data_IF_918311443560
#
_entry.id   IF_918311443560
#
_cell.length_a   1.000
_cell.length_b   1.000
_cell.length_c   1.000
_cell.angle_alpha   90.00
_cell.angle_beta   90.00
_cell.angle_gamma   90.00
#
_symmetry.space_group_name_H-M   'P 1'
#
loop_
_entity.id
_entity.type
_entity.pdbx_description
1 polymer ?
#
# COMPACT_ATOMS: atom_id res chain seq x y z
N UNK A 1 21.53 -4.12 4.03
CA UNK A 1 20.82 -5.21 2.88
C UNK A 1 21.01 -4.55 1.38
N UNK A 2 21.11 -5.24 0.90
CA UNK A 2 21.94 -4.75 -0.53
C UNK A 2 20.00 -4.45 -1.30
N UNK A 3 20.31 -3.95 -2.89
CA UNK A 3 18.69 -3.55 -3.23
C UNK A 3 18.11 -4.67 -4.05
N UNK A 4 18.90 -5.49 -3.88
CA UNK A 4 18.22 -7.03 -5.03
C UNK A 4 17.76 -7.26 -3.85
N UNK A 5 17.79 -7.28 -2.01
CA UNK A 5 16.79 -8.11 -0.76
C UNK A 5 15.88 -6.73 -0.78
N UNK A 6 16.04 -5.90 -1.12
CA UNK A 6 14.81 -4.93 -0.31
C UNK A 6 13.78 -4.95 -1.41
N UNK A 7 14.07 -5.40 -2.93
CA UNK A 7 13.26 -5.62 -4.12
C UNK A 7 12.25 -6.92 -3.88
N UNK A 8 13.31 -8.08 -2.82
CA UNK A 8 12.90 -9.07 -2.27
C UNK A 8 11.61 -8.80 -1.63
N UNK A 9 12.17 -8.28 -0.79
CA UNK A 9 11.12 -8.02 0.72
C UNK A 9 9.67 -7.34 0.34
N UNK A 10 10.40 -6.15 -0.56
CA UNK A 10 8.83 -5.47 -1.35
C UNK A 10 8.25 -6.21 -1.61
N UNK A 11 8.42 -7.12 -2.87
CA UNK A 11 7.57 -7.71 -3.76
C UNK A 11 6.72 -8.89 -2.55
N UNK A 12 7.59 -9.88 -1.42
CA UNK A 12 6.84 -10.34 -0.87
C UNK A 12 6.08 -10.16 -0.14
N UNK A 13 5.98 -8.51 0.62
CA UNK A 13 5.31 -7.88 1.31
C UNK A 13 4.17 -7.73 0.34
N UNK A 14 4.10 -6.78 -0.69
CA UNK A 14 2.89 -6.67 -1.52
C UNK A 14 2.19 -7.98 -1.64
N UNK A 15 2.94 -9.40 -2.35
CA UNK A 15 2.01 -10.33 -2.29
C UNK A 15 1.43 -10.92 -1.35
N UNK A 16 1.70 -10.52 -0.56
CA UNK A 16 1.14 -10.83 1.40
C UNK A 16 0.03 -10.53 1.33
N UNK A 17 0.01 -9.13 0.89
CA UNK A 17 -1.19 -8.18 1.46
C UNK A 17 -2.08 -8.28 0.07
N UNK A 18 -2.05 -8.51 -1.25
CA UNK A 18 -2.72 -8.84 -1.84
C UNK A 18 -3.95 -10.08 -1.70
N UNK A 19 -3.11 -10.84 -1.29
CA UNK A 19 -3.09 -12.71 -1.37
C UNK A 19 -4.68 -12.81 0.11
N UNK A 20 -3.74 -11.73 1.36
CA UNK A 20 -4.74 -11.44 2.01
C UNK A 20 -6.17 -10.77 2.04
N UNK A 21 -6.13 -9.59 1.36
CA UNK A 21 -7.46 -9.30 1.12
C UNK A 21 -8.04 -10.28 0.24
N UNK A 22 -7.62 -10.70 -0.92
CA UNK A 22 -8.46 -11.69 -1.91
C UNK A 22 -8.64 -12.57 -0.87
N UNK A 23 -8.19 -13.22 0.40
CA UNK A 23 -8.73 -14.26 1.27
C UNK A 23 -10.02 -13.91 1.75
N UNK A 24 -9.72 -12.48 2.54
CA UNK A 24 -10.82 -12.20 3.33
C UNK A 24 -12.21 -12.05 2.43
N UNK A 25 -12.21 -11.51 1.03
CA UNK A 25 -12.99 -10.85 0.27
C UNK A 25 -13.77 -12.27 -0.03
N UNK A 26 -12.76 -13.41 -0.27
CA UNK A 26 -13.07 -14.68 -0.31
C UNK A 26 -14.38 -15.07 0.51
N UNK A 27 -14.24 -14.71 1.59
CA UNK A 27 -14.28 -15.65 2.72
C UNK A 27 -15.24 -14.41 3.40
N UNK A 28 -15.78 -13.32 2.54
CA UNK A 28 -16.75 -12.62 3.10
C UNK A 28 -16.89 -11.71 4.39
N UNK A 29 -15.20 -11.57 4.83
CA UNK A 29 -15.43 -11.39 5.98
C UNK A 29 -15.72 -9.52 5.96
N UNK A 30 -14.87 -8.97 4.72
CA UNK A 30 -15.32 -7.71 4.12
C UNK A 30 -15.53 -7.73 2.95
N UNK A 31 -16.25 -6.47 2.31
CA UNK A 31 -16.72 -6.16 0.97
C UNK A 31 -15.34 -5.56 0.64
N UNK A 32 -15.92 -5.38 -0.89
CA UNK A 32 -14.52 -5.02 -2.10
C UNK A 32 -14.31 -3.54 -1.72
N UNK A 33 -15.59 -3.21 -1.33
CA UNK A 33 -15.59 -1.68 -1.22
C UNK A 33 -14.81 -1.67 0.28
N UNK A 34 -15.00 -1.88 1.30
CA UNK A 34 -14.33 -2.19 2.73
C UNK A 34 -12.46 -2.20 2.53
N UNK A 35 -12.42 -3.12 1.37
CA UNK A 35 -10.89 -3.34 1.50
C UNK A 35 -10.38 -2.48 0.58
N UNK A 36 -11.31 -1.94 -0.61
CA UNK A 36 -10.59 -0.72 -1.09
C UNK A 36 -10.42 0.54 -0.10
N UNK A 37 -11.37 1.54 0.38
CA UNK A 37 -11.67 1.93 1.16
C UNK A 37 -10.22 1.96 2.55
N UNK A 38 -10.03 0.82 3.18
CA UNK A 38 -8.73 0.93 3.92
C UNK A 38 -7.67 1.31 2.99
N UNK A 39 -7.75 0.75 1.99
CA UNK A 39 -6.20 0.71 1.54
C UNK A 39 -6.27 1.82 0.70
N UNK A 40 -6.84 3.07 -0.08
CA UNK A 40 -6.95 4.48 0.15
C UNK A 40 -6.83 5.09 1.19
N UNK A 41 -7.32 4.90 2.01
CA UNK A 41 -7.07 5.94 3.47
C UNK A 41 -5.33 5.57 3.68
N UNK A 42 -5.36 4.70 3.84
CA UNK A 42 -3.53 4.78 3.99
C UNK A 42 -3.17 5.56 2.93
N UNK A 43 -3.45 5.33 1.81
CA UNK A 43 -3.10 6.12 0.83
C UNK A 43 -3.12 7.76 0.91
N UNK A 44 -4.20 7.64 1.36
CA UNK A 44 -4.46 9.49 1.57
C UNK A 44 -3.58 9.52 3.00
N UNK A 45 -3.49 8.84 4.17
CA UNK A 45 -2.72 8.81 5.09
C UNK A 45 -0.95 9.44 4.86
N UNK A 46 -0.16 8.95 3.81
CA UNK A 46 0.58 8.82 3.39
C UNK A 46 1.20 10.14 2.73
N UNK A 47 -0.45 10.21 1.55
CA UNK A 47 -0.07 11.76 1.19
C UNK A 47 0.19 13.17 2.09
N UNK A 48 -0.92 12.85 3.19
CA UNK A 48 -0.35 13.83 3.98
C UNK A 48 0.72 14.09 4.85
N UNK A 49 1.14 12.76 4.97
CA UNK A 49 2.61 12.79 5.79
C UNK A 49 3.74 13.06 4.80
N UNK A 50 4.12 12.83 2.98
CA UNK A 50 4.40 13.86 2.37
C UNK A 50 4.70 15.07 2.36
N UNK A 51 3.06 15.70 2.32
CA UNK A 51 2.93 17.31 2.34
C UNK A 51 3.22 18.10 3.56
N UNK A 52 3.51 17.27 4.67
CA UNK A 52 3.76 17.63 6.06
C UNK A 52 4.92 17.82 6.06
N UNK A 53 6.19 16.88 5.66
CA UNK A 53 7.51 16.54 5.48
C UNK A 53 8.15 17.32 4.31
N UNK A 54 7.30 18.02 3.40
CA UNK A 54 8.23 18.85 2.33
C UNK A 54 9.35 19.44 2.30
N UNK A 55 10.11 18.76 1.46
CA UNK A 55 11.58 19.45 1.95
C UNK A 55 12.36 18.66 2.48
N UNK A 56 12.26 17.51 2.85
CA UNK A 56 12.44 16.22 3.78
C UNK A 56 12.74 15.03 2.89
N UNK A 57 14.20 14.33 2.82
CA UNK A 57 13.98 13.11 2.77
C UNK A 57 13.30 11.99 2.19
N UNK A 58 12.32 11.98 3.19
CA UNK A 58 11.16 10.84 3.25
C UNK A 58 10.04 11.42 2.80
N UNK A 59 9.93 12.19 2.16
CA UNK A 59 8.54 12.84 1.55
C UNK A 59 8.42 12.24 -0.04
N UNK A 60 9.32 11.52 -0.90
CA UNK A 60 9.59 10.98 -2.11
C UNK A 60 8.81 9.19 -1.89
N UNK A 61 9.79 9.18 -0.68
CA UNK A 61 8.90 7.82 -0.05
C UNK A 61 7.42 7.72 0.46
N UNK A 62 7.12 8.28 0.37
CA UNK A 62 5.54 8.52 0.94
C UNK A 62 4.55 8.64 -0.15
N UNK A 63 5.08 9.88 -1.00
CA UNK A 63 4.89 9.87 -2.21
C UNK A 63 3.73 8.39 -3.17
N UNK A 64 5.44 7.43 -3.39
CA UNK A 64 5.79 6.61 -4.06
C UNK A 64 4.70 5.57 -3.35
N UNK A 65 4.71 5.26 -2.01
CA UNK A 65 4.15 4.91 -1.28
C UNK A 65 2.35 4.64 -1.85
N UNK A 66 2.07 5.89 -1.19
CA UNK A 66 0.62 6.21 -1.75
C UNK A 66 -0.11 5.62 -3.17
N UNK A 67 0.68 6.03 -3.86
CA UNK A 67 0.75 5.34 -5.69
C UNK A 67 0.67 4.19 -5.40
N UNK A 68 1.43 3.21 -4.77
CA UNK A 68 1.59 1.99 -4.70
C UNK A 68 0.14 1.36 -4.14
N UNK A 69 -0.19 1.98 -2.91
CA UNK A 69 -1.39 1.85 -2.80
C UNK A 69 -2.58 1.74 -3.25
N UNK A 70 -2.56 2.87 -4.53
CA UNK A 70 -3.73 3.17 -5.07
C UNK A 70 -3.75 1.94 -6.16
N UNK A 71 -2.48 1.55 -6.59
CA UNK A 71 -2.62 0.17 -7.98
C UNK A 71 -2.72 -0.76 -7.24
N UNK A 72 -2.47 -1.13 -5.61
CA UNK A 72 -3.13 -2.47 -4.70
C UNK A 72 -4.65 -2.18 -4.78
N UNK A 73 -5.28 -1.02 -5.00
CA UNK A 73 -6.82 -1.10 -4.41
C UNK A 73 -7.20 -1.27 -5.69
N UNK A 74 -6.79 -1.04 -7.10
CA UNK A 74 -7.55 -1.22 -8.86
C UNK A 74 -7.52 -2.34 -8.78
N UNK A 75 -6.63 -3.49 -8.14
CA UNK A 75 -6.18 -4.71 -8.39
C UNK A 75 -7.17 -5.91 -7.81
N UNK A 76 -8.14 -5.23 -6.61
CA UNK A 76 -8.76 -6.34 -5.89
C UNK A 76 -10.42 -5.88 -6.44
#
# INVERSE_FOLDING_TARGET
>A
MNSSEDAAYARAALSTTIVLFRTLLKKGLISREEAVRIILDEAVSKAKAEAQDQGRGGSEADRRCAEILKLIAEQL
#
